data_IF_042980471006
#
_entry.id   IF_042980471006
#
_cell.length_a   1.000
_cell.length_b   1.000
_cell.length_c   1.000
_cell.angle_alpha   90.00
_cell.angle_beta   90.00
_cell.angle_gamma   90.00
#
_symmetry.space_group_name_H-M   'P 1'
#
loop_
_entity.id
_entity.type
_entity.pdbx_description
1 polymer ?
#
# COMPACT_ATOMS: atom_id res chain seq x y z
N UNK A 1 -57.17 -7.35 42.03
CA UNK A 1 -55.61 -8.22 41.41
C UNK A 1 -55.45 -7.90 40.40
N UNK A 2 -54.64 -7.21 39.47
CA UNK A 2 -54.08 -6.85 38.07
C UNK A 2 -53.25 -7.54 37.87
N UNK A 3 -52.96 -8.01 36.81
CA UNK A 3 -51.94 -8.47 36.34
C UNK A 3 -50.65 -7.43 35.74
N UNK A 4 -49.46 -7.95 36.29
CA UNK A 4 -48.37 -6.98 35.95
C UNK A 4 -48.13 -7.26 34.33
N UNK A 5 -48.11 -6.24 33.68
CA UNK A 5 -46.95 -7.13 32.41
C UNK A 5 -45.77 -6.26 31.93
N UNK A 6 -44.46 -6.86 32.64
CA UNK A 6 -43.11 -6.76 32.21
C UNK A 6 -42.93 -6.56 30.44
N UNK A 7 -42.39 -5.68 30.03
CA UNK A 7 -41.85 -5.18 28.69
C UNK A 7 -41.15 -6.41 28.27
N UNK A 8 -41.46 -7.32 27.40
CA UNK A 8 -39.59 -8.20 26.67
C UNK A 8 -39.35 -7.38 25.89
N UNK A 9 -38.24 -7.03 26.08
CA UNK A 9 -37.08 -5.75 25.27
C UNK A 9 -36.64 -7.10 24.65
N UNK A 10 -36.81 -7.19 23.69
CA UNK A 10 -36.23 -8.45 22.43
C UNK A 10 -35.02 -7.48 21.68
N UNK A 11 -33.97 -8.06 21.75
CA UNK A 11 -32.41 -7.68 21.53
C UNK A 11 -32.22 -8.80 20.27
N UNK A 12 -33.21 -8.24 19.32
CA UNK A 12 -33.04 -9.36 17.97
C UNK A 12 -32.14 -8.34 16.84
N UNK A 13 -32.13 -7.06 17.31
CA UNK A 13 -31.47 -5.66 15.87
C UNK A 13 -30.31 -5.26 15.95
N UNK A 14 -29.64 -5.95 17.31
CA UNK A 14 -27.65 -5.31 17.49
C UNK A 14 -27.14 -6.16 16.54
N UNK A 15 -27.13 -7.70 16.81
CA UNK A 15 -26.29 -8.58 15.82
C UNK A 15 -25.89 -8.72 14.36
N UNK A 16 -26.70 -7.83 13.46
CA UNK A 16 -26.76 -7.89 11.81
C UNK A 16 -25.93 -6.54 12.28
N UNK A 17 -25.65 -5.61 12.53
CA UNK A 17 -25.04 -4.35 12.38
C UNK A 17 -23.95 -4.41 12.41
N UNK A 18 -23.66 -5.27 13.40
CA UNK A 18 -22.38 -5.54 13.76
C UNK A 18 -21.57 -6.25 12.58
N UNK A 19 -22.48 -7.42 12.06
CA UNK A 19 -21.62 -8.12 10.85
C UNK A 19 -20.90 -7.55 9.29
N UNK A 20 -22.03 -6.38 9.51
CA UNK A 20 -21.66 -5.31 8.23
C UNK A 20 -20.69 -4.39 8.54
N UNK A 21 -19.82 -3.93 9.45
CA UNK A 21 -19.04 -2.82 10.00
C UNK A 21 -17.70 -4.20 9.74
N UNK A 22 -17.74 -5.61 9.74
CA UNK A 22 -16.78 -6.31 9.80
C UNK A 22 -16.17 -6.46 8.80
N UNK A 23 -17.02 -6.41 7.71
CA UNK A 23 -16.57 -7.53 6.24
C UNK A 23 -16.29 -5.69 5.41
N UNK A 24 -16.49 -4.63 6.02
CA UNK A 24 -15.68 -3.25 5.55
C UNK A 24 -14.36 -2.93 5.92
N UNK A 25 -14.26 -3.50 7.16
CA UNK A 25 -13.15 -2.77 7.45
C UNK A 25 -11.87 -4.48 6.83
N UNK A 26 -12.29 -5.32 6.47
CA UNK A 26 -10.86 -6.41 6.16
C UNK A 26 -10.66 -6.12 4.41
N UNK A 27 -11.27 -5.11 4.16
CA UNK A 27 -10.78 -4.69 2.91
C UNK A 27 -9.39 -3.36 2.95
N UNK A 28 -9.64 -2.93 4.03
CA UNK A 28 -8.62 -1.77 4.20
C UNK A 28 -6.82 -2.24 4.67
N UNK A 29 -6.66 -4.19 5.62
CA UNK A 29 -5.96 -3.89 5.97
C UNK A 29 -5.00 -5.47 5.25
N UNK A 30 -5.63 -5.56 4.05
CA UNK A 30 -4.39 -6.33 3.50
C UNK A 30 -3.33 -6.50 3.29
N UNK A 31 -2.42 -6.41 3.67
CA UNK A 31 -0.90 -6.12 4.06
C UNK A 31 -0.06 -6.28 2.73
N UNK A 32 0.99 -5.50 2.29
CA UNK A 32 1.33 -5.00 1.32
C UNK A 32 1.39 -6.52 0.48
N UNK A 33 0.68 -6.95 -0.50
CA UNK A 33 0.37 -7.54 -0.90
C UNK A 33 1.26 -6.95 -2.12
N UNK A 34 2.44 -7.59 -2.94
CA UNK A 34 3.29 -6.93 -4.29
C UNK A 34 2.00 -6.90 -5.47
N UNK A 35 1.97 -6.68 -5.97
CA UNK A 35 0.86 -6.06 -6.78
C UNK A 35 0.95 -7.22 -7.89
N UNK A 36 -0.51 -8.01 -8.54
CA UNK A 36 -0.32 -9.01 -9.23
C UNK A 36 0.31 -8.75 -10.73
N UNK A 37 1.11 -10.19 -11.16
CA UNK A 37 1.94 -9.89 -12.02
C UNK A 37 1.78 -8.79 -13.38
N UNK A 38 0.51 -8.77 -13.76
CA UNK A 38 0.06 -8.20 -15.05
C UNK A 38 -0.53 -6.66 -14.51
N UNK A 39 0.15 -6.22 -13.02
CA UNK A 39 -0.41 -4.63 -12.93
C UNK A 39 1.03 -3.76 -13.25
N UNK A 40 0.58 -2.52 -13.66
CA UNK A 40 1.98 -1.80 -14.15
C UNK A 40 1.53 -0.65 -13.55
N UNK A 41 2.70 -0.03 -13.17
CA UNK A 41 2.59 1.57 -12.46
C UNK A 41 3.93 1.64 -11.52
N UNK A 42 3.52 2.68 -10.53
CA UNK A 42 4.50 2.97 -9.66
C UNK A 42 4.10 2.55 -8.13
N UNK A 43 5.00 1.52 -7.50
CA UNK A 43 4.94 1.29 -6.20
C UNK A 43 5.49 1.51 -5.44
N UNK A 44 5.32 2.26 -4.30
CA UNK A 44 6.49 2.67 -3.29
C UNK A 44 6.29 1.32 -2.45
N UNK A 45 7.82 1.45 -1.83
CA UNK A 45 7.86 0.30 -0.81
C UNK A 45 8.85 0.86 0.38
N UNK A 46 8.04 0.94 1.98
CA UNK A 46 6.91 0.38 2.02
C UNK A 46 5.51 1.35 1.08
N UNK A 47 4.47 0.76 1.81
CA UNK A 47 3.31 1.33 0.35
C UNK A 47 2.74 2.61 1.28
N UNK A 48 3.18 3.13 2.30
CA UNK A 48 3.35 3.92 2.77
C UNK A 48 4.57 4.58 3.62
N UNK A 49 5.34 5.27 2.95
CA UNK A 49 6.75 6.22 3.58
C UNK A 49 6.67 6.77 4.44
N UNK A 50 7.49 6.51 5.51
CA UNK A 50 7.62 7.43 6.77
C UNK A 50 8.43 8.84 6.39
N UNK A 51 8.51 9.86 6.96
CA UNK A 51 8.90 10.87 6.82
C UNK A 51 10.18 11.04 7.03
N UNK A 52 11.73 11.59 6.82
CA UNK A 52 13.08 11.23 7.31
C UNK A 52 13.82 9.80 7.45
N UNK A 53 13.34 8.96 6.69
CA UNK A 53 13.54 7.49 5.89
C UNK A 53 13.65 7.42 4.31
N UNK A 54 14.79 7.09 4.03
CA UNK A 54 14.67 6.59 2.55
C UNK A 54 13.58 5.27 2.43
N UNK A 55 13.23 5.18 1.28
CA UNK A 55 12.34 3.63 0.85
C UNK A 55 12.76 4.15 -0.88
N UNK A 56 12.08 2.82 -1.28
CA UNK A 56 11.98 2.50 -2.23
C UNK A 56 11.06 2.63 -3.36
N UNK A 57 11.15 3.16 -4.74
CA UNK A 57 9.91 2.82 -5.48
C UNK A 57 10.26 1.66 -6.79
N UNK A 58 9.24 0.83 -7.26
CA UNK A 58 9.50 0.07 -7.74
C UNK A 58 8.55 0.73 -9.13
N UNK A 59 8.92 0.45 -9.94
CA UNK A 59 8.37 0.59 -11.69
C UNK A 59 8.15 -0.83 -12.58
N UNK A 60 6.97 -1.25 -13.07
CA UNK A 60 6.58 -1.77 -13.96
C UNK A 60 6.04 -0.98 -14.88
N UNK A 61 6.33 -1.23 -16.21
CA UNK A 61 5.66 -1.61 -17.44
C UNK A 61 5.44 -1.92 -18.33
N UNK A 62 5.00 -1.98 -19.53
CA UNK A 62 5.34 -2.66 -21.13
C UNK A 62 5.83 -1.92 -22.12
N UNK A 63 6.51 -2.33 -22.78
CA UNK A 63 6.83 -1.71 -23.90
C UNK A 63 6.73 -2.93 -25.41
N UNK A 64 6.61 -2.48 -26.16
CA UNK A 64 7.04 -2.88 -27.47
C UNK A 64 8.22 -3.68 -28.27
N UNK A 65 8.60 -3.99 -28.43
CA UNK A 65 9.74 -4.35 -29.25
C UNK A 65 11.34 -5.27 -28.99
N UNK A 66 11.40 -6.49 -28.85
CA UNK A 66 12.35 -7.39 -28.26
C UNK A 66 13.25 -7.28 -27.21
N UNK A 67 13.91 -7.99 -26.60
CA UNK A 67 14.25 -7.41 -25.29
C UNK A 67 14.92 -6.51 -24.83
N UNK A 68 14.42 -5.76 -24.07
CA UNK A 68 14.52 -4.46 -23.40
C UNK A 68 15.28 -4.22 -22.06
N UNK A 69 16.35 -3.49 -22.35
CA UNK A 69 17.10 -3.27 -21.06
C UNK A 69 17.01 -1.89 -20.86
N UNK A 70 17.02 -2.06 -19.37
CA UNK A 70 16.85 -0.43 -18.79
C UNK A 70 18.48 -0.15 -19.00
N UNK A 71 19.14 0.77 -19.23
CA UNK A 71 20.33 1.38 -19.78
C UNK A 71 20.78 2.80 -18.82
N UNK A 72 19.95 3.26 -18.50
CA UNK A 72 20.17 4.71 -17.52
C UNK A 72 18.54 4.72 -16.45
N UNK A 73 18.62 5.35 -15.49
CA UNK A 73 18.06 5.66 -14.65
C UNK A 73 17.88 6.67 -13.66
N UNK A 74 17.23 7.38 -13.40
CA UNK A 74 17.47 8.72 -12.43
C UNK A 74 16.43 9.36 -11.84
N UNK A 75 16.37 9.71 -10.77
CA UNK A 75 15.22 10.72 -10.00
C UNK A 75 15.90 12.01 -9.68
N UNK A 76 14.83 12.81 -10.36
CA UNK A 76 15.07 13.81 -9.67
C UNK A 76 14.04 14.24 -9.17
N UNK A 77 14.08 15.24 -7.56
CA UNK A 77 13.62 15.65 -6.21
C UNK A 77 13.02 17.17 -6.54
N UNK A 78 12.02 18.01 -6.79
CA UNK A 78 11.41 18.93 -6.88
C UNK A 78 10.45 19.27 -5.96
N UNK A 79 10.33 19.33 -5.04
CA UNK A 79 9.21 19.33 -4.11
C UNK A 79 8.09 20.08 -4.54
N UNK A 80 6.30 19.76 -4.42
CA UNK A 80 6.87 18.45 -4.22
C UNK A 80 6.31 17.24 -5.33
N UNK A 81 7.28 17.31 -6.28
CA UNK A 81 7.58 16.30 -7.85
C UNK A 81 8.53 15.31 -6.85
N UNK A 82 8.18 14.45 -7.53
CA UNK A 82 9.25 13.46 -7.55
C UNK A 82 9.61 12.89 -8.99
N UNK A 83 10.18 13.28 -9.89
CA UNK A 83 10.88 12.71 -11.63
C UNK A 83 11.39 11.63 -11.96
N UNK A 84 10.84 10.25 -12.17
CA UNK A 84 11.68 8.97 -12.44
C UNK A 84 12.13 9.02 -13.87
N UNK A 85 13.29 8.91 -14.23
CA UNK A 85 13.64 8.79 -15.94
C UNK A 85 13.86 7.70 -15.94
N UNK A 86 13.47 6.69 -16.65
CA UNK A 86 14.20 5.38 -17.25
C UNK A 86 14.14 5.36 -18.60
N UNK A 87 15.71 5.22 -18.93
CA UNK A 87 15.85 5.38 -20.41
C UNK A 87 16.08 3.27 -20.69
N UNK A 88 15.49 3.18 -21.66
CA UNK A 88 15.68 1.76 -22.59
C UNK A 88 16.27 2.01 -23.98
N UNK A 89 16.94 0.57 -23.69
CA UNK A 89 17.56 0.25 -24.75
C UNK A 89 16.77 -0.98 -25.48
N UNK A 90 16.53 -0.90 -26.57
CA UNK A 90 15.45 -2.18 -27.67
C UNK A 90 16.62 -2.63 -28.60
N UNK A 91 16.14 -3.67 -28.27
CA UNK A 91 16.85 -5.01 -29.06
C UNK A 91 16.57 -4.85 -30.57
N UNK A 92 17.40 -5.50 -31.82
CA UNK A 92 16.83 -5.81 -32.87
C UNK A 92 15.48 -6.67 -33.57
N UNK A 93 15.50 -7.55 -32.51
CA UNK A 93 14.40 -8.41 -32.83
C UNK A 93 12.92 -7.73 -32.34
N UNK A 94 11.35 -7.80 -33.10
CA UNK A 94 10.42 -7.74 -32.82
C UNK A 94 9.43 -8.83 -32.20
N UNK A 95 10.03 -9.35 -30.86
CA UNK A 95 9.35 -10.29 -30.05
C UNK A 95 7.61 -10.30 -29.47
N UNK A 96 7.39 -9.28 -29.77
CA UNK A 96 6.32 -8.38 -29.03
C UNK A 96 6.45 -7.91 -27.84
N UNK A 97 5.24 -7.73 -26.90
CA UNK A 97 5.54 -6.59 -25.52
C UNK A 97 6.42 -7.68 -24.42
N UNK A 98 7.09 -6.67 -24.03
CA UNK A 98 8.16 -7.37 -22.58
C UNK A 98 8.10 -6.33 -21.54
N UNK A 99 7.60 -6.94 -20.58
CA UNK A 99 7.88 -5.95 -19.26
C UNK A 99 9.11 -5.36 -18.72
N UNK A 100 9.17 -4.21 -18.45
CA UNK A 100 10.08 -3.88 -17.52
C UNK A 100 10.12 -3.37 -16.33
N UNK A 101 10.73 -3.94 -15.44
CA UNK A 101 10.86 -3.94 -13.88
C UNK A 101 12.09 -3.25 -13.30
N UNK A 102 11.81 -2.18 -12.87
CA UNK A 102 12.93 -1.66 -11.87
C UNK A 102 13.06 -1.14 -10.65
N UNK A 103 13.66 -0.65 -9.92
CA UNK A 103 13.75 0.22 -8.78
C UNK A 103 14.32 1.16 -8.43
N UNK A 104 13.94 2.01 -7.93
CA UNK A 104 14.65 3.68 -7.70
C UNK A 104 15.13 3.61 -6.33
N UNK A 105 15.89 3.95 -5.65
CA UNK A 105 15.79 4.34 -4.23
C UNK A 105 15.51 6.39 -4.20
N UNK A 106 14.79 6.44 -3.32
CA UNK A 106 14.24 7.76 -3.16
C UNK A 106 14.76 8.17 -1.21
N UNK A 107 15.61 9.23 -1.30
CA UNK A 107 16.08 9.85 -0.01
C UNK A 107 15.10 10.41 1.00
N UNK A 108 15.14 10.25 2.26
CA UNK A 108 14.31 10.80 2.89
C UNK A 108 13.59 12.38 2.71
N UNK A 109 12.42 11.99 2.81
CA UNK A 109 11.81 13.07 2.70
C UNK A 109 11.19 13.84 3.45
N UNK A 110 10.62 15.19 3.59
CA UNK A 110 9.36 15.50 4.35
C UNK A 110 7.93 14.70 4.55
N UNK A 111 7.53 14.91 5.71
CA UNK A 111 5.89 14.74 5.36
C UNK A 111 5.06 15.54 4.40
N UNK A 112 4.25 14.63 4.18
CA UNK A 112 3.50 15.48 2.48
C UNK A 112 2.85 14.80 1.42
N UNK A 113 1.90 14.86 0.65
CA UNK A 113 1.64 14.19 -0.57
C UNK A 113 2.65 14.87 -1.76
N UNK A 114 3.29 13.85 -2.82
CA UNK A 114 4.11 14.32 -3.56
C UNK A 114 3.44 13.96 -4.34
N UNK A 115 3.88 14.33 -5.95
CA UNK A 115 3.53 13.74 -7.83
C UNK A 115 4.34 13.16 -7.51
N UNK A 116 4.80 11.71 -8.24
CA UNK A 116 5.55 11.08 -8.54
C UNK A 116 5.23 11.04 -10.01
N UNK A 117 6.06 10.86 -11.10
CA UNK A 117 6.06 10.98 -12.34
C UNK A 117 7.25 10.10 -13.08
N UNK A 118 6.50 8.99 -13.69
CA UNK A 118 7.45 8.30 -14.33
C UNK A 118 7.55 8.97 -16.15
N UNK A 119 8.83 9.04 -16.24
CA UNK A 119 9.19 9.51 -18.10
C UNK A 119 9.93 8.35 -18.56
N UNK A 120 9.60 7.43 -19.36
CA UNK A 120 10.51 6.64 -20.46
C UNK A 120 11.15 7.48 -21.48
N UNK A 121 12.18 7.17 -21.59
CA UNK A 121 13.16 7.48 -22.78
C UNK A 121 13.75 6.25 -23.45
N UNK A 122 14.01 6.42 -24.88
CA UNK A 122 14.90 5.63 -25.74
C UNK A 122 16.31 5.61 -26.07
N UNK A 123 16.86 4.68 -25.86
CA UNK A 123 18.52 4.82 -26.72
C UNK A 123 18.47 3.83 -27.69
N UNK A 124 18.86 4.37 -28.89
CA UNK A 124 18.87 3.59 -30.38
C UNK A 124 20.35 3.37 -30.96
N UNK A 125 21.01 2.11 -30.70
CA UNK A 125 22.15 1.93 -31.27
C UNK A 125 22.58 2.69 -32.70
N UNK A 126 23.82 3.45 -33.34
CA UNK A 126 24.57 3.01 -32.44
C UNK A 126 24.83 4.14 -31.23
N UNK A 127 23.51 5.35 -30.86
CA UNK A 127 23.44 6.39 -30.23
C UNK A 127 23.89 5.85 -28.91
N UNK A 128 24.09 6.83 -28.03
CA UNK A 128 24.46 6.60 -26.05
C UNK A 128 23.41 7.24 -25.52
N UNK A 129 22.72 8.06 -26.56
CA UNK A 129 21.66 9.48 -25.46
C UNK A 129 20.43 8.75 -26.01
N UNK A 130 19.89 9.57 -24.46
CA UNK A 130 18.59 8.72 -24.22
C UNK A 130 17.06 10.16 -24.98
N UNK A 131 17.11 9.37 -26.44
CA UNK A 131 16.10 10.10 -26.80
C UNK A 131 14.62 10.17 -26.47
N UNK A 132 13.56 10.86 -26.95
CA UNK A 132 12.04 11.00 -27.06
C UNK A 132 11.72 10.80 -25.64
N UNK A 133 11.91 11.30 -24.79
CA UNK A 133 10.82 11.20 -23.21
C UNK A 133 9.60 11.72 -23.40
N UNK A 134 8.65 10.24 -22.91
CA UNK A 134 7.32 10.09 -22.57
C UNK A 134 7.10 10.34 -21.36
N UNK A 135 5.96 10.40 -20.90
CA UNK A 135 5.15 10.31 -19.60
C UNK A 135 4.61 9.08 -19.29
N UNK A 136 4.89 8.06 -18.60
CA UNK A 136 4.06 6.88 -18.69
C UNK A 136 2.63 6.64 -17.43
N UNK A 137 3.25 7.52 -16.65
CA UNK A 137 2.63 7.17 -15.25
C UNK A 137 2.91 8.93 -14.60
N UNK A 138 1.84 9.23 -13.56
CA UNK A 138 1.58 10.00 -12.79
C UNK A 138 0.84 9.59 -11.52
N UNK A 139 1.27 9.52 -10.34
CA UNK A 139 0.81 9.33 -9.23
C UNK A 139 0.64 9.85 -8.08
N UNK A 140 0.00 10.33 -7.46
CA UNK A 140 0.14 11.04 -5.77
C UNK A 140 0.90 9.88 -5.34
N UNK A 141 1.45 10.07 -4.34
CA UNK A 141 1.99 9.36 -3.12
C UNK A 141 2.50 10.15 -1.53
N UNK A 142 1.73 9.87 -0.64
CA UNK A 142 1.27 10.28 0.51
C UNK A 142 2.75 9.77 1.60
N UNK A 143 4.31 10.84 1.98
CA UNK A 143 4.85 9.94 3.04
C UNK A 143 4.00 10.40 4.30
N UNK A 144 4.30 9.79 4.80
CA UNK A 144 3.07 9.66 6.32
C UNK A 144 4.36 10.30 7.36
N UNK A 145 3.65 10.91 8.22
CA UNK A 145 4.48 12.12 9.68
C UNK A 145 4.42 10.62 10.31
N UNK A 146 5.76 10.55 11.16
CA UNK A 146 6.43 9.87 11.79
C UNK A 146 6.12 9.37 13.16
N UNK A 147 5.21 10.85 13.62
CA UNK A 147 4.28 10.84 14.78
C UNK A 147 2.91 10.28 14.70
N UNK A 148 2.32 10.01 13.77
CA UNK A 148 1.17 9.24 12.93
C UNK A 148 1.42 8.21 13.19
N UNK A 149 2.49 7.25 13.86
CA UNK A 149 2.57 5.97 13.75
C UNK A 149 1.87 5.42 14.93
N UNK A 150 -0.08 4.62 14.71
CA UNK A 150 -0.30 4.17 15.38
C UNK A 150 -0.18 2.86 15.61
N UNK A 151 -0.21 2.12 17.23
CA UNK A 151 -0.13 1.18 17.85
C UNK A 151 -0.93 0.08 17.69
N UNK A 152 -0.63 -0.71 16.59
CA UNK A 152 -1.30 -1.96 16.19
C UNK A 152 -1.32 -3.11 17.46
N UNK A 153 -2.33 -3.49 18.32
CA UNK A 153 -2.25 -4.39 19.30
C UNK A 153 -2.88 -5.82 18.28
N UNK A 154 -2.84 -6.97 18.41
CA UNK A 154 -2.76 -8.09 18.37
C UNK A 154 -3.53 -8.83 18.77
N UNK A 155 -4.66 -9.71 18.75
CA UNK A 155 -5.38 -10.51 19.50
C UNK A 155 -5.55 -12.03 18.83
N UNK A 156 -5.49 -13.28 19.73
CA UNK A 156 -5.99 -14.37 18.89
C UNK A 156 -7.28 -15.03 19.71
N UNK A 157 -7.68 -15.37 19.00
CA UNK A 157 -9.39 -16.22 19.42
C UNK A 157 -8.82 -17.65 19.34
N UNK A 158 -8.96 -18.91 20.81
CA UNK A 158 -8.54 -19.84 20.26
C UNK A 158 -9.81 -20.77 19.88
N UNK A 159 -11.20 -20.49 20.05
CA UNK A 159 -12.00 -21.06 19.63
C UNK A 159 -12.24 -21.08 17.74
N UNK A 160 -11.75 -19.91 17.55
CA UNK A 160 -11.94 -19.28 16.44
C UNK A 160 -10.45 -20.08 15.17
N UNK A 161 -9.71 -19.93 16.15
CA UNK A 161 -8.73 -20.32 15.70
C UNK A 161 -7.83 -19.36 14.55
N UNK A 162 -8.31 -18.11 15.46
CA UNK A 162 -7.85 -16.71 14.30
C UNK A 162 -7.08 -15.74 15.11
N UNK A 163 -6.64 -14.59 14.31
CA UNK A 163 -5.63 -13.24 14.86
C UNK A 163 -6.65 -12.61 14.14
N UNK A 164 -6.94 -11.05 15.10
CA UNK A 164 -7.53 -10.06 14.89
C UNK A 164 -6.30 -9.11 15.42
N UNK A 165 -5.99 -7.98 14.47
CA UNK A 165 -5.03 -7.17 14.37
C UNK A 165 -5.85 -5.72 14.51
N UNK A 166 -5.91 -4.59 15.59
CA UNK A 166 -6.39 -3.46 15.51
C UNK A 166 -5.80 -2.36 16.13
N UNK A 167 -5.84 -1.12 15.23
CA UNK A 167 -4.97 0.45 15.92
C UNK A 167 -6.55 1.04 16.45
N UNK A 168 -7.94 0.51 16.76
CA UNK A 168 -9.17 1.49 17.36
C UNK A 168 -9.33 1.37 18.57
N UNK A 169 -8.67 2.13 19.17
CA UNK A 169 -9.18 2.08 20.72
C UNK A 169 -10.19 1.85 20.85
N UNK A 170 -11.30 2.23 20.66
CA UNK A 170 -12.63 1.28 20.57
C UNK A 170 -13.01 0.19 20.57
N UNK A 171 -12.14 -0.52 19.30
CA UNK A 171 -11.97 -2.19 19.55
C UNK A 171 -11.48 -2.58 20.43
N UNK A 172 -10.24 -2.56 20.52
CA UNK A 172 -9.25 -2.17 22.25
C UNK A 172 -9.76 -2.58 23.04
N UNK A 173 -10.83 -1.54 23.32
CA UNK A 173 -11.04 -1.51 24.86
C UNK A 173 -12.06 -2.75 24.68
N UNK A 174 -13.17 -2.93 23.71
CA UNK A 174 -14.09 -3.93 23.60
C UNK A 174 -13.73 -4.91 23.83
N UNK A 175 -12.65 -5.31 23.32
CA UNK A 175 -11.20 -6.41 23.65
C UNK A 175 -11.11 -6.63 24.76
N UNK A 176 -10.40 -6.07 25.43
CA UNK A 176 -9.94 -5.72 27.09
C UNK A 176 -10.60 -6.26 27.72
N UNK A 177 -11.61 -5.80 27.88
CA UNK A 177 -13.12 -5.69 28.37
C UNK A 177 -13.30 -7.26 28.66
N UNK A 178 -13.44 -7.82 28.10
CA UNK A 178 -14.31 -9.07 27.31
C UNK A 178 -15.42 -8.89 27.02
N UNK A 179 -15.96 -7.18 26.64
CA UNK A 179 -17.32 -7.09 26.13
C UNK A 179 -17.26 -8.04 24.65
N UNK A 180 -16.18 -7.93 23.87
CA UNK A 180 -16.06 -8.97 22.92
C UNK A 180 -15.13 -10.21 23.32
N UNK A 181 -16.09 -11.37 23.58
CA UNK A 181 -15.39 -12.51 24.69
C UNK A 181 -14.68 -13.57 23.69
N UNK A 182 -13.79 -14.36 24.07
CA UNK A 182 -12.65 -15.00 23.39
C UNK A 182 -12.26 -14.79 22.59
N UNK A 183 -11.38 -13.48 22.91
CA UNK A 183 -10.07 -13.05 22.37
C UNK A 183 -8.94 -12.36 23.54
N UNK A 184 -7.61 -12.86 23.35
CA UNK A 184 -6.50 -12.62 23.99
C UNK A 184 -5.61 -11.83 23.46
N UNK A 185 -4.85 -10.78 24.17
CA UNK A 185 -3.88 -10.35 23.72
C UNK A 185 -2.71 -11.04 23.23
N UNK A 186 -1.89 -11.26 22.12
CA UNK A 186 -0.94 -12.30 21.73
C UNK A 186 0.90 -11.47 22.48
N UNK A 187 0.33 -10.32 22.78
CA UNK A 187 1.95 -9.57 23.68
C UNK A 187 2.33 -9.12 22.22
N UNK A 188 2.25 -9.69 21.05
CA UNK A 188 2.60 -8.45 19.81
C UNK A 188 2.45 -7.42 19.80
N UNK A 189 2.90 -6.46 19.59
CA UNK A 189 2.39 -5.08 19.09
C UNK A 189 3.69 -4.39 18.08
N UNK A 190 3.00 -3.30 16.92
CA UNK A 190 3.53 -3.09 15.79
C UNK A 190 2.79 -1.71 15.59
N UNK A 191 3.41 -1.03 15.06
CA UNK A 191 3.18 0.31 14.60
C UNK A 191 3.01 0.49 13.24
N UNK A 192 1.57 0.92 12.99
CA UNK A 192 0.83 1.38 11.67
C UNK A 192 1.18 3.10 10.92
N UNK A 193 1.08 3.01 10.10
CA UNK A 193 1.15 4.62 9.58
C UNK A 193 0.24 4.71 8.34
#
# INVERSE_FOLDING_TARGET
>A
MTPDRSPTITFALASRLLGILFAALWSALSGAQNPPDNFFGIFPEPTAPIEQRPFAIHVRFQDIGGPLTVVQQSVAIHEPNIDIAVCIKRGSSSTGPATIQTQVHIPALGSGTYTVRLTRSYQFAPATDCVNPFTLYQTPLTVVNANRAVSVIEYFSELRNHYFQTANQFEIDALDSGLIAGWSRTGQKFYAY
#
